data_IF_111072689523
#
_entry.id   IF_111072689523
#
_cell.length_a   1.000
_cell.length_b   1.000
_cell.length_c   1.000
_cell.angle_alpha   90.00
_cell.angle_beta   90.00
_cell.angle_gamma   90.00
#
_symmetry.space_group_name_H-M   'P 1'
#
loop_
_entity.id
_entity.type
_entity.pdbx_description
1 polymer ?
#
# COMPACT_ATOMS: atom_id res chain seq x y z
N UNK A 1 -15.55 33.63 -39.47
CA UNK A 1 -16.70 33.68 -38.08
C UNK A 1 -15.79 33.05 -37.06
N UNK A 2 -15.36 33.43 -35.84
CA UNK A 2 -14.92 33.41 -34.72
C UNK A 2 -15.33 31.83 -33.85
N UNK A 3 -14.32 31.00 -33.60
CA UNK A 3 -14.40 29.33 -33.09
C UNK A 3 -14.75 29.85 -31.90
N UNK A 4 -15.85 29.69 -31.04
CA UNK A 4 -16.08 29.26 -29.99
C UNK A 4 -15.96 27.63 -29.30
N UNK A 5 -15.12 27.82 -28.96
CA UNK A 5 -14.67 26.24 -28.01
C UNK A 5 -15.50 26.29 -26.89
N UNK A 6 -16.88 25.33 -26.98
CA UNK A 6 -17.93 25.13 -25.95
C UNK A 6 -17.17 24.86 -25.01
N UNK A 7 -17.61 25.51 -24.09
CA UNK A 7 -17.52 25.26 -22.51
C UNK A 7 -17.52 24.01 -21.77
N UNK A 8 -18.91 23.47 -22.55
CA UNK A 8 -19.20 22.26 -21.94
C UNK A 8 -18.50 20.94 -22.77
N UNK A 9 -18.14 21.22 -23.60
CA UNK A 9 -17.36 20.55 -24.01
C UNK A 9 -15.66 19.85 -23.29
N UNK A 10 -15.41 21.34 -22.30
CA UNK A 10 -14.22 21.10 -21.18
C UNK A 10 -15.00 20.09 -19.74
N UNK A 11 -15.94 21.01 -19.88
CA UNK A 11 -16.69 19.96 -18.77
C UNK A 11 -16.80 18.71 -18.88
N UNK A 12 -16.52 18.07 -19.84
CA UNK A 12 -17.06 16.92 -20.39
C UNK A 12 -15.70 15.84 -20.12
N UNK A 13 -14.15 16.78 -20.16
CA UNK A 13 -13.17 16.32 -19.51
C UNK A 13 -13.15 15.96 -17.86
N UNK A 14 -13.86 16.05 -17.28
CA UNK A 14 -14.29 15.98 -15.81
C UNK A 14 -15.14 14.75 -15.56
N UNK A 15 -15.01 13.55 -16.72
CA UNK A 15 -14.73 12.64 -16.30
C UNK A 15 -13.76 11.48 -16.13
N UNK A 16 -12.98 12.00 -15.46
CA UNK A 16 -11.85 11.12 -14.40
C UNK A 16 -12.31 9.95 -14.06
N UNK A 17 -11.77 9.02 -14.47
CA UNK A 17 -12.24 7.82 -13.75
C UNK A 17 -11.76 8.12 -12.29
N UNK A 18 -12.98 8.16 -11.52
CA UNK A 18 -12.16 7.85 -9.88
C UNK A 18 -11.88 6.09 -9.18
N UNK A 19 -10.64 6.03 -9.62
CA UNK A 19 -9.80 4.91 -9.18
C UNK A 19 -10.39 3.84 -7.55
N UNK A 20 -10.56 2.96 -7.51
CA UNK A 20 -11.24 2.61 -6.38
C UNK A 20 -10.78 0.95 -6.51
N UNK A 21 -9.77 0.58 -5.29
CA UNK A 21 -9.34 -0.71 -5.38
C UNK A 21 -9.07 -1.40 -3.92
N UNK A 22 -9.40 -2.41 -3.43
CA UNK A 22 -8.61 -3.00 -2.30
C UNK A 22 -8.44 -4.13 -2.61
N UNK A 23 -6.41 -4.22 -2.08
CA UNK A 23 -6.08 -5.59 -2.61
C UNK A 23 -5.50 -6.27 -1.17
N UNK A 24 -5.00 -7.57 -0.80
CA UNK A 24 -4.80 -7.97 -0.05
C UNK A 24 -4.40 -9.30 -0.81
N UNK A 25 -2.69 -9.64 0.04
CA UNK A 25 -1.56 -10.92 -0.44
C UNK A 25 -0.72 -11.37 0.80
N UNK A 26 -0.22 -12.55 0.78
CA UNK A 26 0.60 -13.05 1.67
C UNK A 26 1.17 -13.73 1.19
N UNK A 27 2.67 -14.26 1.78
CA UNK A 27 3.58 -15.09 1.39
C UNK A 27 3.86 -15.80 2.84
N UNK A 28 3.63 -17.23 2.77
CA UNK A 28 4.16 -17.90 4.10
C UNK A 28 5.34 -19.04 3.69
N UNK A 29 6.45 -19.09 3.36
CA UNK A 29 7.14 -19.82 2.55
C UNK A 29 8.14 -20.29 3.95
N UNK A 30 8.35 -20.85 4.35
CA UNK A 30 9.38 -21.80 4.79
C UNK A 30 10.62 -21.93 4.36
N UNK A 31 10.56 -22.91 3.10
CA UNK A 31 11.64 -23.07 2.67
C UNK A 31 12.48 -21.96 2.23
N UNK A 32 12.16 -20.92 1.96
CA UNK A 32 12.37 -19.66 1.29
C UNK A 32 12.60 -18.71 2.41
N UNK A 33 12.05 -18.92 3.29
CA UNK A 33 12.00 -18.03 4.65
C UNK A 33 11.16 -17.02 4.31
N UNK A 34 10.64 -16.46 2.88
CA UNK A 34 9.84 -15.78 2.88
C UNK A 34 7.98 -16.06 3.33
N UNK A 35 8.14 -14.76 4.87
CA UNK A 35 6.78 -14.20 5.21
C UNK A 35 6.75 -13.11 5.40
N UNK A 36 5.21 -12.45 4.70
CA UNK A 36 4.93 -11.34 4.46
C UNK A 36 3.61 -11.02 4.43
N UNK A 37 2.87 -9.64 4.58
CA UNK A 37 1.37 -9.62 4.52
C UNK A 37 1.69 -8.55 3.33
N UNK A 38 0.91 -8.02 3.10
CA UNK A 38 0.42 -6.50 2.12
C UNK A 38 -1.11 -6.65 1.80
N UNK A 39 -1.38 -5.17 2.65
CA UNK A 39 -3.18 -4.96 2.46
C UNK A 39 -2.74 -3.27 1.98
N UNK A 40 -3.84 -3.32 0.75
CA UNK A 40 -3.75 -1.76 -0.16
C UNK A 40 -5.70 -1.51 0.07
N UNK A 41 -5.57 0.29 0.06
CA UNK A 41 -6.71 0.49 -0.45
C UNK A 41 -6.71 1.09 -1.09
N UNK A 42 -7.56 1.83 -2.06
CA UNK A 42 -7.56 3.41 -2.78
C UNK A 42 -8.99 3.62 -3.07
N UNK A 43 -9.05 5.15 -2.69
CA UNK A 43 -10.30 5.97 -2.95
C UNK A 43 -10.61 6.84 -3.38
N UNK A 44 -10.53 6.85 -4.83
CA UNK A 44 -9.88 8.21 -5.76
C UNK A 44 -8.52 8.55 -5.23
N UNK A 45 -7.94 9.58 -5.18
CA UNK A 45 -6.84 10.43 -4.86
C UNK A 45 -5.82 9.75 -3.15
N UNK A 46 -6.31 9.09 -2.66
CA UNK A 46 -6.17 8.54 -1.44
C UNK A 46 -6.04 7.18 -1.10
N UNK A 47 -4.46 6.74 -1.22
CA UNK A 47 -4.29 5.59 -0.58
C UNK A 47 -3.72 5.42 0.50
N UNK A 48 -4.11 4.12 1.01
CA UNK A 48 -4.12 3.56 1.79
C UNK A 48 -3.52 2.07 2.82
N UNK A 49 -2.47 1.74 3.08
CA UNK A 49 -1.84 0.02 3.47
C UNK A 49 -1.04 0.25 4.05
N UNK A 50 -0.90 -0.97 4.25
CA UNK A 50 0.21 -1.53 5.11
C UNK A 50 0.79 -3.18 4.75
N UNK A 51 2.47 -3.48 4.69
CA UNK A 51 2.77 -4.53 4.85
C UNK A 51 3.61 -4.73 5.98
N UNK A 52 3.70 -6.11 6.07
CA UNK A 52 5.01 -6.82 7.26
C UNK A 52 5.86 -7.76 6.12
N UNK A 53 6.92 -7.66 6.70
CA UNK A 53 8.13 -8.52 6.42
C UNK A 53 8.67 -9.07 7.59
N UNK A 54 9.14 -10.64 7.34
CA UNK A 54 10.07 -11.27 8.40
C UNK A 54 11.49 -10.77 7.99
N UNK A 55 12.23 -10.28 8.70
CA UNK A 55 13.25 -9.87 7.96
C UNK A 55 14.54 -11.04 8.57
N UNK A 56 15.89 -11.19 7.61
CA UNK A 56 16.92 -12.46 8.07
C UNK A 56 17.59 -12.60 9.20
N UNK A 57 17.24 -11.37 10.43
CA UNK A 57 17.43 -11.39 11.93
C UNK A 57 16.16 -11.81 12.42
N UNK A 58 15.04 -12.23 12.28
CA UNK A 58 14.20 -12.48 12.39
C UNK A 58 12.96 -11.29 13.20
N UNK A 59 13.58 -10.32 13.34
CA UNK A 59 12.64 -9.14 12.97
C UNK A 59 11.59 -9.04 11.99
N UNK A 60 10.66 -8.49 12.97
CA UNK A 60 9.54 -7.84 11.78
C UNK A 60 9.18 -6.41 11.74
N UNK A 61 9.28 -6.21 10.46
CA UNK A 61 9.13 -4.95 9.76
C UNK A 61 7.58 -4.76 9.66
N UNK A 62 7.00 -3.62 10.34
CA UNK A 62 5.43 -3.54 9.69
C UNK A 62 5.31 -2.35 9.12
N UNK A 63 5.20 -1.95 8.14
CA UNK A 63 5.36 -0.39 7.50
C UNK A 63 3.59 -0.21 7.04
N UNK A 64 3.32 0.99 7.90
CA UNK A 64 1.67 1.71 7.68
C UNK A 64 1.83 2.80 6.80
N UNK A 65 1.21 2.87 5.67
CA UNK A 65 1.45 4.19 5.09
C UNK A 65 0.45 4.71 4.18
N UNK A 66 0.15 5.98 3.76
CA UNK A 66 -0.42 6.82 3.26
C UNK A 66 -0.20 7.58 2.23
N UNK A 67 -1.08 7.70 0.85
CA UNK A 67 -0.38 8.58 -0.42
C UNK A 67 -1.83 9.49 -0.56
N UNK A 68 -1.17 10.57 -0.56
CA UNK A 68 -2.58 11.65 -1.24
C UNK A 68 -1.82 12.70 -2.19
N UNK A 69 -2.89 13.38 -2.85
CA UNK A 69 -2.53 15.26 -3.46
C UNK A 69 -1.53 15.74 -2.57
N UNK A 70 -2.28 15.89 -1.32
CA UNK A 70 -1.76 17.12 -1.04
C UNK A 70 -0.76 16.74 0.19
N UNK A 71 -0.31 15.72 0.85
CA UNK A 71 0.77 15.18 1.25
C UNK A 71 1.23 14.38 1.08
N UNK A 72 1.32 13.62 -0.60
CA UNK A 72 2.48 12.61 -1.06
C UNK A 72 2.31 11.60 0.10
N UNK A 73 3.35 10.72 -0.51
CA UNK A 73 3.84 9.47 0.29
C UNK A 73 4.17 9.42 2.13
N UNK A 74 3.81 9.37 2.89
CA UNK A 74 3.71 9.07 4.26
C UNK A 74 4.07 7.61 4.91
N UNK A 75 4.39 7.36 5.70
CA UNK A 75 4.94 6.02 6.41
C UNK A 75 5.35 6.13 7.53
N UNK A 76 4.77 4.91 7.82
CA UNK A 76 5.49 4.91 9.88
C UNK A 76 5.81 3.44 9.62
N UNK A 77 7.22 3.37 10.09
CA UNK A 77 7.75 1.96 10.00
C UNK A 77 8.17 1.83 11.12
N UNK A 78 7.42 0.12 11.86
CA UNK A 78 7.89 -0.19 12.98
C UNK A 78 8.41 -1.14 12.74
N UNK A 79 9.40 -1.57 13.74
CA UNK A 79 10.23 -3.33 13.86
C UNK A 79 10.24 -3.21 15.12
N UNK A 80 10.24 -4.41 15.33
CA UNK A 80 10.23 -5.42 16.40
C UNK A 80 11.49 -5.92 16.58
N UNK A 81 12.46 -6.06 18.27
CA UNK A 81 13.68 -7.02 18.08
C UNK A 81 13.40 -7.95 17.61
N UNK A 82 14.67 -8.56 17.00
CA UNK A 82 14.87 -9.74 16.23
C UNK A 82 14.38 -10.70 17.27
N UNK A 83 12.61 -11.53 16.85
CA UNK A 83 13.33 -12.89 17.49
C UNK A 83 14.34 -13.58 17.61
N UNK A 84 14.16 -14.74 18.55
CA UNK A 84 14.90 -15.97 18.57
C UNK A 84 14.51 -16.63 17.27
N UNK A 85 15.27 -17.33 16.96
CA UNK A 85 15.57 -18.51 15.72
C UNK A 85 14.21 -19.59 15.72
N UNK A 86 13.97 -19.56 17.20
CA UNK A 86 13.21 -20.83 17.28
C UNK A 86 11.83 -20.14 17.41
N UNK A 87 11.16 -18.43 18.04
CA UNK A 87 9.82 -18.15 17.45
C UNK A 87 9.05 -17.86 16.65
N UNK A 88 10.33 -17.30 15.73
CA UNK A 88 10.28 -16.76 14.19
C UNK A 88 9.58 -18.17 13.45
N UNK A 89 9.62 -19.62 13.86
CA UNK A 89 9.43 -20.46 13.28
C UNK A 89 7.36 -20.92 14.02
N UNK A 90 7.47 -19.69 14.76
CA UNK A 90 6.15 -20.61 16.05
C UNK A 90 5.21 -19.48 16.22
N UNK A 91 5.32 -18.10 15.04
CA UNK A 91 4.20 -17.55 15.19
C UNK A 91 2.95 -17.96 14.33
N UNK A 92 2.35 -18.97 15.27
CA UNK A 92 0.94 -19.70 14.45
C UNK A 92 -0.07 -19.18 15.10
#
# INVERSE_FOLDING_TARGET
MAGGIDINALVNIVDRAYPKYVFKYGVNDFHTGDIKTHHESRDGDVVKGQYTVVEPDGSIRTVDYTADKHNGFNAVVHKTAPLSQHEAAHLH
#
